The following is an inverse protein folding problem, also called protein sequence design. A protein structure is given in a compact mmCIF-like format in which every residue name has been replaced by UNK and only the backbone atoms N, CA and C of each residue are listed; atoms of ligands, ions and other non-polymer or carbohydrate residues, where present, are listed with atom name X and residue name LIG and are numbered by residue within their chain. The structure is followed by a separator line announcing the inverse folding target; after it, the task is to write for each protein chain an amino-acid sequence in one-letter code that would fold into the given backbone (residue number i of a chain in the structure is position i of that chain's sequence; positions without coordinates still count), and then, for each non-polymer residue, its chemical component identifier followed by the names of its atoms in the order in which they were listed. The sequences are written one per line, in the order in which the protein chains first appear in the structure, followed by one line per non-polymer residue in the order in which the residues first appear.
data_IF_040785160644
#
_entry.id   IF_040785160644
#
_cell.length_a   1.000
_cell.length_b   1.000
_cell.length_c   1.000
_cell.angle_alpha   90.00
_cell.angle_beta   90.00
_cell.angle_gamma   90.00
#
_symmetry.space_group_name_H-M   'P 1'
#
loop_
_entity.id
_entity.type
_entity.pdbx_description
1 polymer ?
#
# COMPACT_ATOMS: atom_id res chain seq x y z
N UNK A 1 -28.98 12.29 -11.43
CA UNK A 1 -27.24 12.41 -12.18
C UNK A 1 -26.73 11.57 -11.87
N UNK A 2 -26.52 10.45 -13.09
CA UNK A 2 -25.23 9.79 -12.73
C UNK A 2 -23.80 10.20 -12.70
N UNK A 3 -22.64 9.17 -12.42
CA UNK A 3 -21.18 9.99 -12.80
C UNK A 3 -21.01 9.77 -14.01
N UNK A 4 -21.30 9.56 -14.94
CA UNK A 4 -21.10 9.72 -16.52
C UNK A 4 -21.67 11.06 -16.52
N UNK A 5 -23.08 10.94 -16.75
CA UNK A 5 -23.56 12.86 -16.81
C UNK A 5 -22.68 13.82 -16.10
N UNK A 6 -22.16 13.97 -14.70
CA UNK A 6 -21.61 14.21 -14.23
C UNK A 6 -19.70 14.64 -14.68
N UNK A 7 -19.66 13.41 -15.28
CA UNK A 7 -17.85 14.15 -15.84
C UNK A 7 -18.12 14.11 -17.48
N UNK A 8 -18.92 13.80 -17.88
CA UNK A 8 -19.36 14.35 -19.25
C UNK A 8 -19.68 15.62 -19.16
N UNK A 9 -20.69 16.12 -18.48
CA UNK A 9 -20.77 17.74 -18.38
C UNK A 9 -20.09 18.46 -17.73
N UNK A 10 -18.17 17.79 -17.28
CA UNK A 10 -17.00 18.63 -16.45
C UNK A 10 -16.26 18.91 -17.99
N UNK A 11 -16.42 19.85 -18.62
CA UNK A 11 -15.69 20.55 -18.86
C UNK A 11 -14.02 21.07 -18.60
N UNK A 12 -13.71 21.32 -17.08
CA UNK A 12 -12.87 21.31 -16.77
C UNK A 12 -12.11 19.82 -16.45
N UNK A 13 -10.61 19.77 -16.58
CA UNK A 13 -10.32 18.43 -16.29
C UNK A 13 -10.04 18.01 -15.43
N UNK A 14 -11.04 17.17 -14.83
CA UNK A 14 -11.34 16.90 -13.47
C UNK A 14 -10.33 15.77 -12.92
N UNK A 15 -9.75 15.93 -11.94
CA UNK A 15 -8.50 15.23 -11.26
C UNK A 15 -8.92 14.09 -9.70
N UNK A 16 -8.67 13.16 -10.48
CA UNK A 16 -9.46 12.02 -9.63
C UNK A 16 -7.98 11.54 -8.31
N UNK A 17 -8.49 11.84 -6.74
CA UNK A 17 -8.02 11.87 -6.14
C UNK A 17 -8.11 10.73 -5.52
N UNK A 18 -7.19 9.71 -5.29
CA UNK A 18 -7.61 8.07 -4.74
C UNK A 18 -7.04 7.61 -3.55
N UNK A 19 -7.43 7.21 -2.12
CA UNK A 19 -7.76 6.55 -0.91
C UNK A 19 -7.64 5.02 -1.07
N UNK A 20 -7.03 4.24 0.13
CA UNK A 20 -6.77 3.41 0.28
C UNK A 20 -8.34 2.25 -0.07
N UNK A 21 -9.40 3.21 -0.14
CA UNK A 21 -10.63 2.46 -0.29
C UNK A 21 -10.46 2.11 -1.61
N UNK A 22 -10.04 2.17 -2.53
CA UNK A 22 -10.09 1.98 -3.60
C UNK A 22 -9.26 0.70 -3.77
N UNK A 23 -8.08 0.48 -3.42
CA UNK A 23 -7.34 -0.54 -2.92
C UNK A 23 -8.44 -2.29 -2.36
N UNK A 24 -8.66 -1.52 -1.00
CA UNK A 24 -9.70 -2.44 -0.18
C UNK A 24 -10.90 -3.07 -1.19
N UNK A 25 -10.95 -1.67 -2.19
CA UNK A 25 -12.24 -2.87 -2.93
C UNK A 25 -11.63 -3.59 -3.83
N UNK A 26 -10.86 -3.59 -4.55
CA UNK A 26 -10.82 -4.27 -5.76
C UNK A 26 -9.42 -5.26 -5.75
N UNK A 27 -8.53 -5.20 -4.80
CA UNK A 27 -7.51 -5.85 -4.53
C UNK A 27 -7.53 -6.66 -3.84
N UNK A 28 -7.26 -7.99 -3.86
CA UNK A 28 -7.18 -9.26 -2.64
C UNK A 28 -5.97 -8.99 -1.79
N UNK A 29 -4.86 -8.72 -2.08
CA UNK A 29 -3.84 -8.32 -1.08
C UNK A 29 -3.90 -7.10 -0.64
N UNK A 30 -4.97 -6.20 -0.18
CA UNK A 30 -5.41 -5.03 -0.04
C UNK A 30 -5.18 -4.40 1.57
N UNK A 31 -4.48 -3.74 2.08
CA UNK A 31 -4.59 -3.24 3.53
C UNK A 31 -5.11 -2.07 3.79
N UNK A 32 -5.59 -1.89 4.96
CA UNK A 32 -5.77 -0.44 5.71
C UNK A 32 -4.66 -0.08 6.16
N UNK A 33 -4.39 1.14 6.54
CA UNK A 33 -3.12 1.25 7.60
C UNK A 33 -3.05 0.36 8.74
N UNK A 34 -4.10 0.36 9.73
CA UNK A 34 -4.03 -0.84 10.82
C UNK A 34 -3.94 -1.81 10.33
N UNK A 35 -4.60 -2.67 9.26
CA UNK A 35 -4.38 -4.35 9.13
C UNK A 35 -3.11 -4.15 9.08
N UNK A 36 -2.31 -3.07 7.89
CA UNK A 36 -0.62 -3.46 7.23
C UNK A 36 0.17 -3.09 8.60
N UNK A 37 -0.12 -2.68 9.45
CA UNK A 37 1.08 -2.08 10.60
C UNK A 37 0.65 -3.69 11.40
N UNK A 38 -0.25 -4.01 11.51
CA UNK A 38 -0.75 -5.19 12.23
C UNK A 38 0.05 -6.91 12.19
N UNK A 39 -0.07 -6.86 10.44
CA UNK A 39 0.51 -7.99 9.23
C UNK A 39 1.90 -7.57 9.86
N UNK A 40 2.45 -6.49 9.57
CA UNK A 40 4.06 -6.23 9.88
C UNK A 40 4.60 -6.94 11.36
N UNK A 41 3.86 -6.03 12.29
CA UNK A 41 3.99 -6.99 13.62
C UNK A 41 3.56 -8.33 14.03
N UNK A 42 2.73 -8.74 13.28
CA UNK A 42 2.80 -10.51 13.57
C UNK A 42 4.04 -11.14 12.91
N UNK A 43 4.62 -10.52 11.92
CA UNK A 43 5.80 -11.10 10.51
C UNK A 43 7.00 -11.47 11.52
N UNK A 44 7.08 -10.55 12.31
CA UNK A 44 8.48 -10.41 13.65
C UNK A 44 8.69 -10.91 14.51
N UNK A 45 7.11 -10.62 15.64
CA UNK A 45 7.14 -10.53 16.60
C UNK A 45 5.82 -11.69 17.04
N UNK A 46 6.50 -12.89 17.54
CA UNK A 46 5.20 -13.67 17.93
C UNK A 46 4.11 -13.86 19.01
N UNK A 47 3.95 -12.42 19.92
CA UNK A 47 2.85 -11.89 20.67
C UNK A 47 1.90 -11.44 20.20
N UNK A 48 0.61 -11.88 20.44
CA UNK A 48 -0.32 -11.40 19.68
C UNK A 48 -0.63 -9.93 19.98
N UNK A 49 -0.19 -9.78 21.57
CA UNK A 49 -0.45 -8.35 21.88
C UNK A 49 0.19 -7.30 21.89
N UNK A 50 1.67 -7.22 21.31
CA UNK A 50 2.43 -6.78 20.77
C UNK A 50 2.05 -5.25 19.57
N UNK A 51 1.75 -5.59 18.60
CA UNK A 51 0.69 -4.93 18.31
C UNK A 51 -0.20 -4.09 18.68
N UNK A 52 -1.12 -4.14 19.83
CA UNK A 52 -2.13 -3.38 20.97
C UNK A 52 -1.72 -2.64 21.85
N UNK A 53 -0.38 -3.21 21.96
CA UNK A 53 0.59 -2.20 23.32
C UNK A 53 0.60 -0.77 22.11
N UNK A 54 1.22 -1.40 21.34
CA UNK A 54 2.10 0.21 20.48
C UNK A 54 0.92 1.07 19.87
N UNK A 55 -0.10 0.35 19.75
CA UNK A 55 -1.14 0.81 19.39
C UNK A 55 -1.80 1.93 20.60
N UNK A 56 -2.18 1.45 21.51
CA UNK A 56 -2.31 1.74 22.96
C UNK A 56 -1.21 3.04 23.36
N UNK A 57 -0.27 3.27 23.27
CA UNK A 57 0.70 3.86 23.49
C UNK A 57 0.62 5.03 22.37
N UNK A 58 0.09 5.33 21.28
CA UNK A 58 -0.35 6.11 20.26
C UNK A 58 -2.06 6.47 20.13
N UNK A 59 -2.47 6.11 21.46
CA UNK A 59 -3.98 6.50 21.13
C UNK A 59 -4.15 8.04 21.29
N UNK A 60 -4.90 9.03 20.42
CA UNK A 60 -6.00 9.87 20.69
C UNK A 60 -7.37 9.61 21.09
N UNK A 61 -8.00 11.05 21.37
CA UNK A 61 -9.04 10.90 21.41
C UNK A 61 -10.00 10.59 20.74
N UNK A 62 -9.69 11.21 19.10
CA UNK A 62 -10.61 10.45 17.90
C UNK A 62 -9.84 10.15 17.03
N UNK A 63 -8.81 9.09 17.74
CA UNK A 63 -8.41 7.68 16.99
C UNK A 63 -7.05 7.63 17.31
N UNK A 64 -6.20 7.01 15.95
CA UNK A 64 -4.70 6.76 16.87
C UNK A 64 -3.62 7.76 15.58
N UNK A 65 -2.36 7.63 16.47
CA UNK A 65 -1.18 7.98 15.44
C UNK A 65 -0.65 7.33 14.33
N UNK A 66 -1.16 6.62 13.36
CA UNK A 66 -0.36 5.68 12.45
C UNK A 66 1.14 5.64 12.09
N UNK A 67 0.97 7.00 11.97
CA UNK A 67 2.60 7.51 11.18
C UNK A 67 3.42 7.02 12.56
N UNK A 68 3.31 7.54 14.01
CA UNK A 68 3.65 7.30 15.54
C UNK A 68 4.12 5.55 15.46
N UNK A 69 3.14 4.80 15.24
CA UNK A 69 2.93 3.03 14.89
C UNK A 69 3.74 2.46 13.93
N UNK A 70 3.90 3.41 12.82
CA UNK A 70 5.05 2.87 11.78
C UNK A 70 6.26 3.11 12.23
N UNK A 71 6.60 4.41 12.70
CA UNK A 71 7.77 4.58 13.39
C UNK A 71 8.24 3.69 13.97
N UNK A 72 7.35 3.24 15.23
CA UNK A 72 7.96 2.34 16.13
C UNK A 72 8.18 1.21 15.89
N UNK A 73 7.29 0.25 15.03
CA UNK A 73 7.74 -0.53 14.33
C UNK A 73 8.85 -0.78 12.89
N UNK A 74 9.16 0.43 12.43
CA UNK A 74 10.23 0.24 11.59
C UNK A 74 11.24 0.19 12.33
N UNK A 75 11.79 0.72 13.55
CA UNK A 75 12.61 0.69 14.12
C UNK A 75 12.47 -0.62 14.60
N UNK A 76 11.79 -1.01 15.23
CA UNK A 76 11.62 -2.51 15.85
C UNK A 76 11.98 -3.57 14.64
N UNK A 77 11.25 -3.55 13.84
CA UNK A 77 11.45 -4.26 12.77
C UNK A 77 12.78 -4.78 11.94
N UNK A 78 13.64 -3.02 11.86
CA UNK A 78 14.84 -3.21 11.80
C UNK A 78 15.87 -3.60 12.34
N UNK A 79 15.52 -3.64 13.84
CA UNK A 79 16.72 -4.37 14.97
C UNK A 79 16.41 -5.75 14.69
N UNK A 80 15.28 -6.21 14.58
CA UNK A 80 14.69 -7.45 14.51
C UNK A 80 15.45 -8.40 12.98
N UNK A 81 15.72 -7.42 12.32
CA UNK A 81 16.12 -8.27 11.08
C UNK A 81 17.85 -7.73 10.75
N UNK A 82 18.59 -7.04 11.71
CA UNK A 82 19.88 -6.78 11.71
C UNK A 82 20.02 -7.75 12.64
N UNK A 83 19.43 -8.19 13.89
CA UNK A 83 19.97 -9.31 14.85
C UNK A 83 19.97 -10.74 13.75
N UNK A 84 18.78 -10.60 13.47
CA UNK A 84 18.16 -12.20 12.52
C UNK A 84 18.55 -12.41 11.18
N UNK A 85 20.51 -12.25 10.70
CA UNK A 85 20.46 -12.12 9.43
C UNK A 85 19.80 -12.94 8.50
N UNK A 86 20.49 -14.41 9.14
CA UNK A 86 20.08 -15.88 8.17
C UNK A 86 18.44 -16.33 8.68
N UNK A 87 17.33 -15.74 8.01
CA UNK A 87 16.17 -16.16 8.25
C UNK A 87 15.07 -16.05 7.08
N UNK A 88 13.66 -15.87 7.75
CA UNK A 88 12.93 -15.43 7.18
C UNK A 88 12.62 -14.19 6.14
N UNK A 89 13.36 -13.33 6.31
CA UNK A 89 13.50 -11.89 5.95
C UNK A 89 15.46 -11.69 5.33
N UNK A 90 16.55 -13.00 5.05
CA UNK A 90 17.16 -12.74 4.69
C UNK A 90 16.79 -11.99 3.68
N UNK A 91 16.43 -12.27 2.12
CA UNK A 91 16.21 -12.01 1.23
C UNK A 91 15.73 -10.08 0.97
N UNK A 92 15.38 -9.73 2.27
CA UNK A 92 15.31 -8.18 2.59
C UNK A 92 16.50 -7.74 2.84
N UNK A 93 17.12 -8.36 3.69
CA UNK A 93 18.64 -7.88 4.27
C UNK A 93 19.46 -8.01 3.17
N UNK A 94 19.78 -9.04 2.30
CA UNK A 94 20.43 -9.51 1.03
C UNK A 94 19.97 -7.40 0.07
N UNK A 95 18.89 -7.82 -0.09
CA UNK A 95 18.19 -6.18 -0.79
C UNK A 95 18.97 -5.01 -0.03
N UNK A 96 18.61 -4.85 1.00
CA UNK A 96 19.48 -3.65 2.10
C UNK A 96 20.42 -3.69 1.67
N UNK A 97 21.14 -4.66 2.37
CA UNK A 97 22.64 -4.51 1.69
C UNK A 97 23.48 -4.00 0.44
N UNK A 98 22.82 -4.17 -0.65
CA UNK A 98 22.84 -4.51 -2.18
C UNK A 98 22.41 -2.86 -2.35
N UNK A 99 21.81 -2.42 -1.51
CA UNK A 99 21.24 -0.69 -1.96
C UNK A 99 22.00 -0.35 -1.35
N UNK A 100 22.38 -0.72 0.36
CA UNK A 100 23.60 0.70 0.59
C UNK A 100 24.92 0.58 -0.19
N UNK A 101 25.56 -0.59 -0.88
CA UNK A 101 26.71 0.02 -1.62
C UNK A 101 26.72 0.31 -2.77
N UNK A 102 24.92 0.61 -3.64
CA UNK A 102 24.97 1.71 -4.43
C UNK A 102 25.09 2.88 -3.81
N UNK A 103 24.93 3.42 -2.17
CA UNK A 103 24.80 4.64 -2.05
C UNK A 103 23.13 4.75 -1.67
N UNK A 104 22.31 3.95 -2.06
CA UNK A 104 20.59 3.96 -1.60
C UNK A 104 20.45 3.59 -0.59
N UNK A 105 19.69 4.94 0.20
CA UNK A 105 19.48 4.74 1.87
C UNK A 105 18.03 4.63 1.92
N UNK A 106 17.29 3.35 2.27
CA UNK A 106 16.37 2.68 2.09
C UNK A 106 16.13 1.57 3.25
N UNK A 107 14.93 1.51 4.64
CA UNK A 107 15.30 1.10 5.48
C UNK A 107 14.43 -0.64 5.05
N UNK A 108 14.94 -1.79 5.83
CA UNK A 108 14.44 -2.87 5.85
C UNK A 108 12.84 -2.68 5.56
N UNK A 109 12.59 -1.97 6.53
CA UNK A 109 10.98 -2.51 6.85
C UNK A 109 10.43 -1.48 5.45
N UNK A 110 11.13 -0.19 5.40
CA UNK A 110 10.53 -0.03 3.58
C UNK A 110 10.68 -0.92 2.68
N UNK A 111 11.60 -1.53 2.41
CA UNK A 111 12.18 -2.87 1.35
C UNK A 111 11.03 -4.06 2.03
N UNK A 112 10.74 -4.39 2.86
CA UNK A 112 9.45 -5.20 2.88
C UNK A 112 8.11 -5.22 2.67
N UNK A 113 7.42 -3.65 3.10
CA UNK A 113 6.72 -3.08 2.75
C UNK A 113 6.39 -3.16 0.97
N UNK A 114 7.68 -2.94 0.48
CA UNK A 114 7.22 -2.65 -1.12
C UNK A 114 7.16 -4.21 -1.59
N UNK A 115 8.11 -5.19 -1.21
CA UNK A 115 7.54 -6.94 -1.32
C UNK A 115 6.75 -7.21 -1.01
N UNK A 116 6.04 -7.31 0.05
CA UNK A 116 4.38 -7.37 0.70
C UNK A 116 3.73 -6.29 0.03
N UNK A 117 3.64 -5.73 -0.72
CA UNK A 117 2.54 -5.25 -1.71
C UNK A 117 2.42 -5.21 -3.29
N UNK A 118 3.58 -6.02 -3.38
CA UNK A 118 3.97 -6.23 -5.14
C UNK A 118 3.09 -7.24 -5.58
N UNK A 119 2.66 -8.09 -4.17
CA UNK A 119 1.96 -9.40 -5.04
C UNK A 119 0.32 -8.85 -4.80
N UNK A 120 0.07 -7.75 -5.09
CA UNK A 120 -1.36 -7.31 -5.22
C UNK A 120 -2.17 -7.94 -6.42
N UNK A 121 -3.11 -8.61 -6.72
CA UNK A 121 -3.99 -9.42 -7.55
C UNK A 121 -5.29 -8.58 -7.88
N UNK A 122 -5.64 -8.45 -8.41
CA UNK A 122 -7.58 -7.86 -8.94
C UNK A 122 -8.76 -8.98 -8.66
N UNK A 123 -9.20 -8.74 -7.71
CA UNK A 123 -10.40 -9.47 -7.23
C UNK A 123 -11.18 -10.13 -8.87
N UNK A 124 -11.64 -11.44 -8.94
CA UNK A 124 -12.25 -11.51 -10.45
C UNK A 124 -13.35 -10.98 -10.17
N UNK A 125 -14.17 -11.00 -8.86
CA UNK A 125 -15.59 -10.04 -8.54
C UNK A 125 -15.00 -8.61 -9.20
N UNK A 126 -14.39 -7.63 -9.18
CA UNK A 126 -14.06 -6.52 -9.31
C UNK A 126 -13.94 -6.55 -10.63
N UNK A 127 -13.65 -7.15 -11.53
CA UNK A 127 -13.57 -7.01 -13.17
C UNK A 127 -14.32 -6.42 -13.98
N UNK A 128 -15.73 -6.45 -13.22
CA UNK A 128 -16.96 -5.75 -14.16
C UNK A 128 -16.87 -4.48 -14.28
N UNK A 129 -16.61 -4.41 -12.71
CA UNK A 129 -16.44 -2.91 -12.24
C UNK A 129 -15.41 -1.99 -12.87
N UNK A 130 -14.01 -2.55 -12.77
CA UNK A 130 -12.71 -1.96 -12.96
C UNK A 130 -13.14 -1.94 -14.75
N UNK A 131 -13.73 -2.35 -15.17
CA UNK A 131 -14.06 -1.97 -17.12
C UNK A 131 -14.66 -0.83 -17.26
N UNK A 132 -15.95 -0.38 -16.26
CA UNK A 132 -16.48 0.99 -16.36
C UNK A 132 -15.48 1.50 -15.87
N UNK A 133 -15.00 1.43 -15.04
CA UNK A 133 -14.01 2.83 -14.35
C UNK A 133 -12.70 3.01 -15.59
N UNK A 134 -12.39 1.93 -16.02
CA UNK A 134 -11.47 2.37 -17.46
C UNK A 134 -12.13 3.04 -18.12
N UNK A 135 -13.38 3.14 -18.88
CA UNK A 135 -13.95 3.71 -20.10
C UNK A 135 -14.37 4.99 -19.28
N UNK A 136 -14.47 5.60 -17.43
CA UNK A 136 -14.27 6.35 -17.11
C UNK A 136 -13.31 7.74 -16.97
N UNK A 137 -12.51 6.57 -17.31
CA UNK A 137 -11.00 7.29 -17.06
C UNK A 137 -10.53 7.87 -18.63
N UNK A 138 -11.07 7.75 -19.51
CA UNK A 138 -11.22 8.37 -20.55
C UNK A 138 -11.42 10.18 -20.22
N UNK A 139 -12.26 10.56 -19.28
CA UNK A 139 -12.43 11.77 -18.75
C UNK A 139 -11.93 12.31 -18.36
N UNK A 140 -10.52 11.99 -17.34
CA UNK A 140 -9.73 12.11 -16.15
C UNK A 140 -8.40 12.47 -16.72
N UNK A 141 -7.92 13.91 -15.98
CA UNK A 141 -6.84 14.39 -16.62
C UNK A 141 -5.59 13.82 -16.01
N UNK A 142 -5.68 12.97 -14.34
CA UNK A 142 -4.49 13.37 -13.65
C UNK A 142 -5.28 12.48 -12.48
N UNK A 143 -4.63 11.35 -11.72
CA UNK A 143 -4.49 11.21 -10.64
C UNK A 143 -3.94 11.31 -9.80
N UNK A 144 -4.49 11.79 -8.35
CA UNK A 144 -3.66 11.90 -7.29
C UNK A 144 -3.91 10.66 -6.26
N UNK A 145 -2.49 9.92 -5.92
CA UNK A 145 -2.63 8.90 -5.27
C UNK A 145 -2.28 8.97 -3.99
N UNK A 146 -2.33 8.21 -2.70
CA UNK A 146 -1.93 8.28 -1.15
C UNK A 146 -1.65 6.75 -1.41
N UNK A 147 -2.09 5.98 -1.64
CA UNK A 147 -1.90 4.85 -1.60
C UNK A 147 -0.36 4.38 -2.29
N UNK A 148 0.56 3.52 -1.43
CA UNK A 148 1.41 2.19 -1.76
C UNK A 148 1.74 1.29 -2.51
N UNK A 149 0.43 0.88 -2.98
CA UNK A 149 -0.25 -0.56 -3.92
C UNK A 149 0.09 -0.07 -5.75
N UNK A 150 0.13 -0.58 -6.22
CA UNK A 150 0.08 -1.08 -7.93
C UNK A 150 -1.46 -0.80 -8.33
N UNK A 151 -2.59 -0.25 -7.24
CA UNK A 151 -3.67 -0.39 -8.26
C UNK A 151 -4.11 0.45 -9.42
N UNK A 152 -3.99 1.70 -9.20
CA UNK A 152 -3.51 2.46 -10.13
C UNK A 152 -2.90 2.36 -11.29
N UNK A 153 -1.76 1.88 -11.71
CA UNK A 153 -0.54 1.20 -12.68
C UNK A 153 -1.09 0.27 -12.92
N UNK A 154 -2.45 -1.00 -12.50
CA UNK A 154 -2.91 -1.80 -13.42
C UNK A 154 -4.54 -1.26 -14.09
N UNK A 155 -4.56 -0.26 -13.24
CA UNK A 155 -5.75 0.51 -14.38
C UNK A 155 -5.34 0.85 -15.62
N UNK A 156 -3.88 1.81 -15.47
CA UNK A 156 -3.58 2.55 -16.83
C UNK A 156 -2.50 1.35 -17.35
N UNK A 157 -1.87 0.70 -17.30
CA UNK A 157 -0.99 0.07 -18.35
C UNK A 157 -2.10 -1.07 -18.89
N UNK A 158 -2.88 -1.65 -18.90
CA UNK A 158 -3.47 -3.00 -19.21
C UNK A 158 -4.20 -2.67 -20.65
N UNK A 159 -4.09 -1.31 -21.08
CA UNK A 159 -4.67 -0.83 -22.00
C UNK A 159 -3.58 -1.17 -23.37
N UNK A 160 -2.21 -0.72 -22.77
CA UNK A 160 -1.15 -0.98 -24.14
C UNK A 160 -0.63 -2.31 -24.83
N UNK A 161 -1.63 -3.68 -24.62
CA UNK A 161 -1.76 -4.76 -24.79
C UNK A 161 -3.00 -4.95 -25.86
N UNK A 162 -3.98 -4.21 -26.45
CA UNK A 162 -5.29 -4.41 -27.37
C UNK A 162 -5.16 -3.24 -28.07
N UNK A 163 -3.95 -2.88 -28.41
CA UNK A 163 -3.65 -1.49 -29.93
C UNK A 163 -2.40 -2.73 -30.43
#
# INVERSE_FOLDING_TARGET
MNIQEFISNYHNHPVLFVGTGLSLRYLENSYSWDSLLKKVASEFNPDPEYYLDIKAEHMYPTGYAFDQIATQLEKDFNQHLKENRHGKFEHINDLFYANMEKGINISRFKLYLADLLRESTIKDSALPEIAEFKKARKNISSVITTNYDTMICLLYTSDAADE
#
